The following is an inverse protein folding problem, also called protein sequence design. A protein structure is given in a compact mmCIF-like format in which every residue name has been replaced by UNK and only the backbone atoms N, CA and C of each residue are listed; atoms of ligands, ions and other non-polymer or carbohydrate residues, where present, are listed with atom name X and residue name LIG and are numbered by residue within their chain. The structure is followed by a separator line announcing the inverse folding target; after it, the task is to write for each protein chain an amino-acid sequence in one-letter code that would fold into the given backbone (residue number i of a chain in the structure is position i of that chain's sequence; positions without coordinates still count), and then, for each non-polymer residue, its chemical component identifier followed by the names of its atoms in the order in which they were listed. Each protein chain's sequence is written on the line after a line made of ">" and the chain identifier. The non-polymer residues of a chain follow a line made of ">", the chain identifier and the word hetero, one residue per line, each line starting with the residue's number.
data_IF_930027878339
#
_entry.id   IF_930027878339
#
_cell.length_a   1.000
_cell.length_b   1.000
_cell.length_c   1.000
_cell.angle_alpha   90.00
_cell.angle_beta   90.00
_cell.angle_gamma   90.00
#
_symmetry.space_group_name_H-M   'P 1'
#
loop_
_entity.id
_entity.type
_entity.pdbx_description
1 polymer ?
#
# COMPACT_ATOMS: atom_id res chain seq x y z
N UNK A 1 0.06 -9.54 28.52
CA UNK A 1 -1.02 -9.34 27.73
C UNK A 1 -1.94 -8.59 27.57
N UNK A 2 -1.03 -7.84 25.78
CA UNK A 2 -1.69 -6.85 25.66
C UNK A 2 -3.23 -7.29 24.93
N UNK A 3 -4.39 -5.80 25.12
CA UNK A 3 -5.76 -6.22 24.85
C UNK A 3 -5.69 -5.79 23.31
N UNK A 4 -6.59 -6.29 22.87
CA UNK A 4 -6.64 -6.47 21.29
C UNK A 4 -7.76 -5.02 20.62
N UNK A 5 -8.37 -4.58 21.75
CA UNK A 5 -9.25 -3.66 21.83
C UNK A 5 -8.27 -1.95 21.86
N UNK A 6 -6.96 -2.22 21.81
CA UNK A 6 -6.29 -0.92 21.91
C UNK A 6 -5.78 0.05 20.80
N UNK A 7 -6.09 -0.88 19.60
CA UNK A 7 -5.64 -0.47 17.84
C UNK A 7 -6.98 0.20 17.53
N UNK A 8 -6.66 1.62 17.24
CA UNK A 8 -7.68 1.76 16.94
C UNK A 8 -6.99 2.20 14.95
N UNK A 9 -8.10 2.12 14.20
CA UNK A 9 -8.30 2.28 12.97
C UNK A 9 -9.33 3.42 12.22
N UNK A 10 -9.03 4.31 11.50
CA UNK A 10 -9.11 5.23 10.38
C UNK A 10 -8.65 4.51 8.98
N UNK A 11 -10.14 4.50 8.47
CA UNK A 11 -9.84 4.02 7.03
C UNK A 11 -11.01 5.32 5.76
N UNK A 12 -9.88 5.74 5.33
CA UNK A 12 -10.67 6.24 3.90
C UNK A 12 -10.52 5.74 3.10
N UNK A 13 -12.29 5.51 2.41
CA UNK A 13 -12.39 4.69 1.05
C UNK A 13 -12.01 5.20 -0.20
N UNK A 14 -11.41 6.96 -0.30
CA UNK A 14 -11.49 7.42 -1.39
C UNK A 14 -9.85 7.35 -1.89
N UNK A 15 -8.62 7.43 -0.59
CA UNK A 15 -7.67 7.53 -1.01
C UNK A 15 -6.99 5.65 -0.53
N UNK A 16 -7.67 4.96 -0.02
CA UNK A 16 -7.95 3.74 0.44
C UNK A 16 -6.46 3.52 1.49
N UNK A 17 -6.59 4.68 2.37
CA UNK A 17 -5.79 4.80 3.47
C UNK A 17 -6.16 4.21 4.60
N UNK A 18 -5.41 2.91 5.30
CA UNK A 18 -5.55 2.86 6.40
C UNK A 18 -4.73 3.43 7.17
N UNK A 19 -5.15 3.86 8.70
CA UNK A 19 -4.33 4.59 9.28
C UNK A 19 -4.57 3.35 10.65
N UNK A 20 -3.80 2.68 11.12
CA UNK A 20 -3.51 2.79 12.42
C UNK A 20 -2.27 3.28 13.77
N UNK A 21 -3.22 3.57 14.59
CA UNK A 21 -3.06 4.02 15.78
C UNK A 21 -3.19 3.18 16.97
N UNK A 22 -2.78 3.66 18.99
CA UNK A 22 -3.55 2.55 19.61
C UNK A 22 -3.88 3.93 20.73
N UNK A 23 -4.19 3.54 21.39
CA UNK A 23 -4.98 4.46 22.51
C UNK A 23 -3.88 4.19 23.70
N UNK A 24 -3.72 3.46 24.15
CA UNK A 24 -1.96 3.06 24.57
C UNK A 24 -1.49 2.51 23.64
N UNK A 25 0.10 3.09 24.09
CA UNK A 25 1.30 2.26 23.66
C UNK A 25 1.44 0.70 23.82
N UNK A 26 1.20 0.09 22.70
CA UNK A 26 1.10 -1.34 22.06
C UNK A 26 2.58 -1.48 22.03
N UNK A 27 3.31 -2.44 23.10
CA UNK A 27 4.56 -2.78 23.31
C UNK A 27 4.85 -4.03 23.45
N UNK A 28 4.61 -4.95 22.57
CA UNK A 28 5.03 -6.69 22.53
C UNK A 28 6.15 -7.39 23.34
N UNK A 29 5.91 -7.91 24.22
CA UNK A 29 6.39 -7.88 25.22
C UNK A 29 8.20 -9.14 24.90
N UNK A 30 6.97 -10.33 23.43
CA UNK A 30 7.55 -11.40 23.18
C UNK A 30 7.48 -11.53 21.75
N UNK A 31 8.20 -12.52 20.82
CA UNK A 31 7.51 -12.68 19.33
C UNK A 31 6.07 -13.45 19.23
N UNK A 32 6.28 -13.93 20.00
CA UNK A 32 4.37 -14.50 20.09
C UNK A 32 3.28 -13.34 20.39
N UNK A 33 3.67 -12.04 20.99
CA UNK A 33 2.67 -11.26 21.50
C UNK A 33 3.24 -10.73 19.85
N UNK A 34 3.71 -10.13 19.27
CA UNK A 34 4.50 -9.71 17.90
C UNK A 34 3.60 -10.51 16.77
N UNK A 35 3.58 -11.76 16.78
CA UNK A 35 2.95 -12.28 15.83
C UNK A 35 1.50 -11.90 16.01
N UNK A 36 1.06 -12.13 17.58
CA UNK A 36 -0.65 -11.79 17.69
C UNK A 36 -0.56 -10.07 16.87
N UNK A 37 0.52 -9.48 17.44
CA UNK A 37 -0.23 -8.22 16.77
C UNK A 37 -0.24 -7.84 14.85
N UNK A 38 0.78 -8.75 14.61
CA UNK A 38 0.74 -9.07 13.01
C UNK A 38 -0.34 -9.50 12.67
N UNK A 39 -0.56 -10.81 12.90
CA UNK A 39 -2.04 -10.80 12.55
C UNK A 39 -3.13 -10.28 12.45
N UNK A 40 -3.38 -9.35 13.93
CA UNK A 40 -4.55 -8.45 13.56
C UNK A 40 -4.40 -7.54 12.58
N UNK A 41 -3.14 -6.79 12.55
CA UNK A 41 -2.82 -5.91 11.46
C UNK A 41 -3.00 -6.44 10.05
N UNK A 42 -2.99 -7.63 9.66
CA UNK A 42 -3.37 -8.18 8.34
C UNK A 42 -4.99 -8.13 8.44
N UNK A 43 -5.75 -8.87 9.63
CA UNK A 43 -7.05 -9.43 9.38
C UNK A 43 -7.35 -7.07 8.96
N UNK A 44 -7.45 -6.93 9.81
CA UNK A 44 -7.45 -5.00 9.65
C UNK A 44 -7.44 -4.84 8.15
N UNK A 45 -6.12 -4.80 7.77
CA UNK A 45 -6.19 -4.43 6.63
C UNK A 45 -6.55 -5.14 5.11
N UNK A 46 -6.91 -6.47 6.01
CA UNK A 46 -7.92 -7.73 5.04
C UNK A 46 -9.44 -7.46 5.14
N UNK A 47 -9.77 -6.46 6.19
CA UNK A 47 -11.09 -6.05 6.37
C UNK A 47 -11.34 -5.11 5.40
N UNK A 48 -10.30 -3.98 5.38
CA UNK A 48 -10.82 -2.52 5.28
C UNK A 48 -10.62 -2.60 3.23
N UNK A 49 -9.49 -3.33 2.81
CA UNK A 49 -8.94 -3.42 1.48
C UNK A 49 -9.63 -4.50 0.33
N UNK A 50 -10.11 -5.65 1.15
CA UNK A 50 -10.52 -6.95 0.31
C UNK A 50 -9.43 -7.56 0.12
N UNK A 51 -10.08 -7.71 -1.41
CA UNK A 51 -8.99 -8.35 -2.52
C UNK A 51 -8.13 -7.22 -3.10
N UNK A 52 -8.52 -6.19 -3.00
CA UNK A 52 -7.92 -4.90 -3.84
C UNK A 52 -6.04 -4.33 -2.74
N UNK A 53 -5.46 -3.55 -3.43
CA UNK A 53 -4.30 -3.15 -2.87
C UNK A 53 -4.77 -1.89 -2.33
N UNK A 54 -3.90 -1.73 -1.52
CA UNK A 54 -4.01 -0.27 -0.71
C UNK A 54 -2.83 0.57 -0.16
N UNK A 55 -2.99 1.75 0.70
CA UNK A 55 -1.81 2.15 1.55
C UNK A 55 -2.19 2.16 3.06
N UNK A 56 -0.90 1.88 3.83
CA UNK A 56 -0.80 1.76 5.20
C UNK A 56 -0.31 2.98 6.01
N UNK A 57 -0.56 3.85 6.47
CA UNK A 57 -0.43 4.48 7.50
C UNK A 57 -0.25 4.11 9.36
N UNK A 58 0.83 4.24 9.72
CA UNK A 58 1.24 3.69 11.57
C UNK A 58 1.63 4.31 12.29
N UNK A 59 1.37 4.76 13.24
CA UNK A 59 2.20 5.52 14.26
C UNK A 59 2.90 4.60 14.98
N UNK A 60 3.92 4.89 15.02
CA UNK A 60 5.00 4.15 15.88
C UNK A 60 5.12 4.92 17.02
N UNK A 61 4.52 5.60 17.58
CA UNK A 61 4.80 6.14 18.80
C UNK A 61 3.83 5.55 19.59
N UNK A 62 3.02 5.00 18.92
CA UNK A 62 1.75 4.18 20.00
C UNK A 62 1.77 2.63 19.19
N UNK A 63 2.57 2.24 18.32
CA UNK A 63 2.50 1.07 18.09
C UNK A 63 4.47 0.46 17.94
N UNK A 64 4.88 -0.02 19.20
CA UNK A 64 6.37 0.28 19.17
C UNK A 64 6.69 -1.47 19.17
N UNK A 65 7.65 -1.39 18.43
CA UNK A 65 8.03 -2.95 17.42
C UNK A 65 9.53 -2.83 18.43
N UNK A 66 10.26 -3.63 18.97
CA UNK A 66 11.49 -3.90 19.71
C UNK A 66 12.21 -4.41 18.62
N UNK A 67 13.49 -4.57 18.52
CA UNK A 67 14.51 -5.08 17.73
C UNK A 67 14.90 -6.83 17.51
N UNK A 68 14.54 -7.30 18.76
CA UNK A 68 15.10 -8.30 19.08
C UNK A 68 13.70 -9.66 18.93
N UNK A 69 12.89 -9.53 17.96
CA UNK A 69 11.61 -10.00 18.10
C UNK A 69 11.30 -9.90 16.23
N UNK A 70 12.03 -9.35 15.73
CA UNK A 70 12.41 -8.66 13.98
C UNK A 70 12.43 -9.90 13.27
N UNK A 71 12.96 -10.95 12.75
CA UNK A 71 13.35 -11.90 11.73
C UNK A 71 11.47 -12.19 11.55
N UNK A 72 10.95 -13.26 12.52
CA UNK A 72 9.55 -13.70 11.92
C UNK A 72 8.55 -12.60 12.16
N UNK A 73 8.73 -11.74 12.75
CA UNK A 73 7.42 -10.74 12.40
C UNK A 73 7.88 -9.89 10.89
N UNK A 74 8.94 -9.45 10.99
CA UNK A 74 9.18 -8.56 9.63
C UNK A 74 8.72 -9.60 8.35
N UNK A 75 9.50 -11.25 8.01
CA UNK A 75 8.96 -12.03 7.29
C UNK A 75 7.38 -11.91 7.29
N UNK A 76 6.88 -11.65 8.39
CA UNK A 76 4.90 -11.85 8.06
C UNK A 76 4.51 -10.88 7.61
N UNK A 77 5.39 -9.38 8.15
CA UNK A 77 4.88 -8.02 7.61
C UNK A 77 4.78 -7.66 6.23
N UNK A 78 6.29 -8.18 5.75
CA UNK A 78 6.76 -8.29 4.97
C UNK A 78 5.98 -8.68 3.52
N UNK A 79 5.90 -10.24 3.79
CA UNK A 79 4.58 -11.38 3.10
C UNK A 79 3.18 -10.42 2.47
N UNK A 80 2.72 -9.80 4.18
CA UNK A 80 1.09 -8.68 4.24
C UNK A 80 1.41 -7.69 3.14
N UNK A 81 2.56 -6.66 3.47
CA UNK A 81 2.88 -5.51 2.69
C UNK A 81 2.66 -6.31 1.17
N UNK A 82 3.49 -7.32 0.70
CA UNK A 82 3.59 -7.29 -0.58
C UNK A 82 2.08 -7.92 -1.29
N UNK A 83 1.40 -8.56 -0.45
CA UNK A 83 -0.04 -9.15 -0.48
C UNK A 83 -1.16 -7.74 -0.79
N UNK A 84 -1.34 -7.29 0.39
CA UNK A 84 -1.84 -6.07 0.44
C UNK A 84 -1.87 -4.57 0.21
N UNK A 85 -0.35 -4.15 0.10
CA UNK A 85 -0.25 -2.69 -0.22
C UNK A 85 0.50 -2.68 -1.55
N UNK A 86 0.04 -1.21 -1.68
CA UNK A 86 1.17 -0.84 -3.34
C UNK A 86 2.48 -1.25 -3.05
N UNK A 87 3.24 -1.00 -3.82
CA UNK A 87 4.95 -0.63 -3.92
C UNK A 87 4.86 0.61 -3.09
N UNK A 88 5.82 0.59 -1.87
CA UNK A 88 6.35 1.77 -0.84
C UNK A 88 4.83 2.45 -0.52
N UNK A 89 3.86 1.50 -0.40
CA UNK A 89 2.70 2.31 0.04
C UNK A 89 2.44 1.80 1.48
N UNK A 90 3.55 2.20 2.25
CA UNK A 90 3.49 2.22 3.57
C UNK A 90 4.36 3.73 4.29
N UNK A 91 4.30 3.80 5.21
CA UNK A 91 4.14 5.28 5.61
C UNK A 91 3.89 5.11 6.73
N UNK A 92 4.97 5.53 7.90
CA UNK A 92 4.95 5.08 9.32
C UNK A 92 5.86 6.66 9.69
N UNK A 93 5.01 6.80 11.28
CA UNK A 93 5.63 8.27 12.13
C UNK A 93 5.41 8.45 13.24
N UNK A 94 6.26 9.01 13.88
CA UNK A 94 6.64 9.03 15.33
C UNK A 94 7.75 10.04 16.15
N UNK A 95 7.98 9.39 17.58
CA UNK A 95 9.20 10.06 17.94
C UNK A 95 10.26 9.14 17.31
N UNK A 96 11.85 10.21 17.74
CA UNK A 96 12.56 9.97 17.01
C UNK A 96 13.16 8.42 17.37
N UNK A 97 13.21 8.25 18.57
CA UNK A 97 13.36 6.79 19.19
C UNK A 97 12.88 5.64 18.55
N UNK A 98 11.57 5.56 18.14
CA UNK A 98 10.31 4.82 17.54
C UNK A 98 11.05 4.48 15.92
N UNK A 99 11.51 5.56 15.41
CA UNK A 99 12.05 5.26 14.01
C UNK A 99 13.38 4.91 13.73
N UNK A 100 14.22 4.66 14.86
CA UNK A 100 15.33 4.75 15.12
C UNK A 100 15.07 2.94 15.29
N UNK A 101 14.73 2.66 16.12
CA UNK A 101 14.66 1.28 16.69
C UNK A 101 13.69 0.33 15.64
N UNK A 102 12.64 1.38 14.80
CA UNK A 102 11.58 0.69 13.15
C UNK A 102 13.39 0.84 12.28
N UNK A 103 13.97 1.40 11.97
CA UNK A 103 15.49 1.59 10.96
C UNK A 103 15.79 0.23 11.38
N UNK A 104 16.21 0.17 12.48
CA UNK A 104 17.24 -0.83 13.19
C UNK A 104 16.37 -2.50 12.93
N UNK A 105 15.04 -2.41 13.46
CA UNK A 105 14.39 -3.30 13.20
C UNK A 105 14.27 -3.65 11.77
N UNK A 106 14.56 -3.64 10.82
CA UNK A 106 14.07 -3.94 9.66
C UNK A 106 14.88 -4.21 8.48
N UNK A 107 16.09 -3.26 8.82
CA UNK A 107 17.11 -2.58 8.53
C UNK A 107 17.99 -4.22 7.13
N UNK A 108 17.37 -4.71 7.69
CA UNK A 108 17.78 -6.20 6.34
C UNK A 108 16.38 -6.41 5.66
N UNK A 109 15.26 -5.91 6.34
CA UNK A 109 14.49 -6.43 5.32
C UNK A 109 13.89 -4.91 4.47
N UNK A 110 13.87 -3.65 4.49
CA UNK A 110 12.75 -2.46 4.11
C UNK A 110 14.03 -1.91 2.92
N UNK A 111 15.15 -2.56 2.49
CA UNK A 111 15.57 -2.04 1.18
C UNK A 111 16.26 -0.65 1.33
N UNK A 112 16.38 -0.21 2.04
CA UNK A 112 17.18 0.99 1.92
C UNK A 112 16.33 2.21 2.21
N UNK A 113 14.98 2.02 2.31
CA UNK A 113 14.25 3.09 2.50
C UNK A 113 13.06 3.10 3.77
N UNK A 114 13.16 3.19 4.61
CA UNK A 114 11.65 2.72 5.66
C UNK A 114 11.23 4.36 5.29
N UNK A 115 10.46 4.35 4.96
CA UNK A 115 9.41 5.39 5.13
C UNK A 115 8.69 6.01 6.23
N UNK A 116 9.40 6.47 7.01
CA UNK A 116 9.84 6.66 8.37
C UNK A 116 9.68 8.74 8.42
N UNK A 117 8.43 8.74 9.16
CA UNK A 117 8.25 10.49 9.01
C UNK A 117 8.31 11.07 10.71
N UNK A 118 8.63 12.49 10.81
CA UNK A 118 8.50 13.10 11.95
C UNK A 118 7.10 12.91 12.27
N UNK A 119 6.15 13.30 11.96
CA UNK A 119 5.04 14.12 11.77
C UNK A 119 3.81 12.98 10.79
N UNK A 120 2.73 12.92 11.24
CA UNK A 120 1.00 12.62 10.69
C UNK A 120 1.61 13.22 9.29
N UNK A 121 1.67 14.36 9.01
CA UNK A 121 1.46 15.11 8.33
C UNK A 121 2.41 14.90 6.89
N UNK A 122 3.69 14.59 7.02
CA UNK A 122 4.52 14.13 6.32
C UNK A 122 4.26 12.98 5.79
N UNK A 123 4.22 11.72 6.93
CA UNK A 123 3.59 10.48 6.48
C UNK A 123 2.48 10.32 5.12
N UNK A 124 1.52 11.28 5.45
CA UNK A 124 0.11 11.44 4.54
C UNK A 124 0.70 12.52 3.46
N UNK A 125 1.19 13.40 3.42
CA UNK A 125 1.59 13.73 2.51
C UNK A 125 2.17 13.23 1.40
N UNK A 126 3.46 12.11 1.97
CA UNK A 126 3.97 11.05 0.91
C UNK A 126 2.81 10.26 0.22
N UNK A 127 2.11 9.91 1.05
CA UNK A 127 1.30 8.46 0.85
C UNK A 127 0.31 9.16 -0.48
N UNK A 128 -0.28 10.83 -0.42
CA UNK A 128 -1.32 11.07 -1.27
C UNK A 128 -0.24 11.68 -2.54
N UNK A 129 0.90 11.52 -2.40
CA UNK A 129 1.66 11.97 -3.58
C UNK A 129 2.06 10.86 -4.29
N UNK A 130 2.24 9.66 -3.68
CA UNK A 130 2.02 8.05 -4.48
C UNK A 130 0.80 8.25 -5.05
N UNK A 131 -0.13 8.24 -4.57
CA UNK A 131 -1.70 7.85 -5.05
C UNK A 131 -1.69 8.61 -5.91
N UNK A 132 -1.39 10.21 -6.12
CA UNK A 132 -1.53 10.73 -6.87
C UNK A 132 -0.20 10.35 -8.77
N UNK A 133 0.30 9.96 -8.15
CA UNK A 133 1.29 9.85 -9.89
C UNK A 133 0.80 8.49 -10.19
N UNK A 134 0.45 7.87 -9.35
CA UNK A 134 -0.59 6.59 -9.93
C UNK A 134 -2.12 7.00 -10.55
N UNK A 135 -2.63 7.46 -10.20
CA UNK A 135 -3.82 7.97 -10.74
C UNK A 135 -3.09 8.51 -12.25
N UNK A 136 -2.10 9.38 -12.71
CA UNK A 136 -1.66 10.09 -13.58
C UNK A 136 -1.06 9.25 -14.86
N UNK A 137 -0.59 7.82 -14.07
CA UNK A 137 -0.07 6.79 -15.27
C UNK A 137 -1.57 5.77 -15.34
N UNK A 138 -2.44 5.71 -14.42
CA UNK A 138 -3.71 5.32 -14.95
C UNK A 138 -4.48 6.27 -16.32
N UNK A 139 -4.41 7.05 -15.88
CA UNK A 139 -5.30 7.97 -16.99
C UNK A 139 -4.35 8.22 -18.24
N UNK A 140 -3.25 8.08 -18.23
CA UNK A 140 -2.74 8.27 -19.84
C UNK A 140 -2.12 6.62 -19.97
N UNK A 141 -2.54 5.60 -19.46
CA UNK A 141 -2.38 4.14 -19.99
C UNK A 141 -3.64 4.33 -20.55
N UNK A 142 -4.50 4.40 -20.53
CA UNK A 142 -6.02 4.36 -20.66
C UNK A 142 -6.61 5.06 -21.66
N UNK A 143 -5.69 5.61 -22.81
CA UNK A 143 -6.22 6.89 -24.01
C UNK A 143 -5.68 6.15 -25.21
N UNK A 144 -4.84 5.06 -24.90
CA UNK A 144 -4.09 4.62 -25.67
C UNK A 144 -5.00 3.59 -26.91
N UNK A 145 -5.91 3.06 -26.17
CA UNK A 145 -7.12 2.08 -26.88
C UNK A 145 -8.06 2.73 -27.70
N UNK A 146 -8.34 3.96 -28.05
CA UNK A 146 -9.20 4.61 -28.58
C UNK A 146 -8.89 5.17 -30.30
N UNK A 147 -7.63 5.09 -30.21
CA UNK A 147 -7.26 5.79 -31.73
C UNK A 147 -6.94 4.49 -32.93
N UNK A 148 -7.26 3.03 -32.92
CA UNK A 148 -6.71 2.56 -33.92
C UNK A 148 -8.53 1.77 -34.60
N UNK A 149 -9.25 2.20 -35.18
CA UNK A 149 -10.37 1.73 -36.20
C UNK A 149 -10.82 2.91 -36.75
N UNK A 150 -10.00 3.23 -37.72
CA UNK A 150 -9.96 3.67 -39.25
C UNK A 150 -9.80 2.76 -40.17
N UNK A 151 -10.20 1.32 -40.34
CA UNK A 151 -10.11 0.79 -42.10
C UNK A 151 -10.50 1.39 -42.69
N UNK A 152 -9.18 1.77 -43.76
CA UNK A 152 -9.39 1.72 -45.36
C UNK A 152 -10.29 1.08 -45.80
N UNK A 153 -11.32 1.61 -46.75
CA UNK A 153 -12.60 1.66 -47.40
C UNK A 153 -12.31 1.50 -48.74
N UNK A 154 -12.04 -0.29 -48.91
CA UNK A 154 -11.60 -0.67 -49.93
C UNK A 154 -13.30 -0.10 -51.39
N UNK A 155 -12.56 0.82 -52.59
CA UNK A 155 -13.34 1.18 -53.57
C UNK A 155 -13.75 0.01 -54.45
N UNK A 156 -14.87 -0.44 -54.71
CA UNK A 156 -15.36 -1.48 -55.53
C UNK A 156 -15.55 -0.76 -56.94
N UNK A 157 -14.68 -0.48 -57.75
CA UNK A 157 -14.77 -0.52 -59.15
C UNK A 157 -15.70 -1.28 -60.33
N UNK A 158 -17.13 -1.50 -60.02
CA UNK A 158 -17.63 -2.59 -61.12
C UNK A 158 -17.54 -1.46 -62.59
N UNK A 159 -17.61 -1.97 -63.53
CA UNK A 159 -18.18 -2.07 -64.99
C UNK A 159 -17.41 -3.15 -65.75
N UNK A 160 -18.88 -4.01 -66.17
CA UNK A 160 -18.33 -5.18 -67.25
C UNK A 160 -19.80 -4.87 -68.14
N UNK A 161 -19.86 -4.16 -69.40
CA UNK A 161 -20.66 -4.18 -70.49
C UNK A 161 -20.18 -4.50 -71.27
N UNK A 162 -20.43 -6.02 -72.13
CA UNK A 162 -20.16 -6.61 -73.30
C UNK A 162 -21.68 -6.97 -74.31
N UNK A 163 -21.63 -6.06 -75.37
CA UNK A 163 -22.47 -6.27 -76.35
C UNK A 163 -21.70 -5.62 -77.36
N UNK A 164 -20.81 -7.08 -78.37
CA UNK A 164 -22.11 -7.94 -78.89
C UNK A 164 -22.05 -7.25 -80.67
N UNK A 165 -21.93 -7.82 -81.53
CA UNK A 165 -21.62 -7.90 -83.19
C UNK A 165 -20.84 -8.92 -83.79
#
# INVERSE_FOLDING_TARGET
>A
MFDPKELIVKFDPETRIVHLTARTPIRPADLNEGLILARRIEAIIKRFLGDGRGYLLTDYSTIIIEPKEVEEYSRWMKAMMEKYLYPGGIARYGFEISRINAQLAHQEYLGGTPNLFESYEAALAYLKGLIAQRQVHQAVSGDETSRESAAPVDSVTGESETTGT
#
